data_IF_359013706541
#
_entry.id   IF_359013706541
#
_cell.length_a   1.000
_cell.length_b   1.000
_cell.length_c   1.000
_cell.angle_alpha   90.00
_cell.angle_beta   90.00
_cell.angle_gamma   90.00
#
_symmetry.space_group_name_H-M   'P 1'
#
loop_
_entity.id
_entity.type
_entity.pdbx_description
1 polymer ?
#
# COMPACT_ATOMS: atom_id res chain seq x y z
N UNK A 1 4.97 -8.43 21.69
CA UNK A 1 6.03 -8.34 21.01
C UNK A 1 5.87 -9.80 19.57
N UNK A 2 4.78 -9.24 18.79
CA UNK A 2 4.14 -10.76 18.21
C UNK A 2 3.63 -10.19 16.96
N UNK A 3 4.59 -10.39 16.43
CA UNK A 3 3.83 -10.17 14.38
C UNK A 3 4.67 -10.79 13.51
N UNK A 4 5.28 -12.25 13.54
CA UNK A 4 5.92 -12.72 12.98
C UNK A 4 4.99 -13.68 12.93
N UNK A 5 3.71 -13.15 12.43
CA UNK A 5 2.43 -13.76 11.47
C UNK A 5 3.09 -14.21 10.25
N UNK A 6 2.68 -15.52 9.70
CA UNK A 6 3.35 -15.87 8.18
C UNK A 6 2.55 -14.74 6.95
N UNK A 7 1.09 -14.50 7.45
CA UNK A 7 0.53 -13.22 6.68
C UNK A 7 1.51 -12.57 5.48
N UNK A 8 2.29 -11.81 6.18
CA UNK A 8 3.04 -10.84 5.07
C UNK A 8 3.69 -11.37 3.94
N UNK A 9 4.05 -12.70 4.17
CA UNK A 9 5.42 -13.45 3.42
C UNK A 9 4.22 -14.21 2.37
N UNK A 10 2.91 -14.89 2.83
CA UNK A 10 2.08 -15.22 1.71
C UNK A 10 1.71 -14.28 0.54
N UNK A 11 1.54 -13.19 0.66
CA UNK A 11 1.38 -11.84 -0.32
C UNK A 11 2.84 -11.79 -1.59
N UNK A 12 3.54 -12.30 -1.35
CA UNK A 12 4.60 -12.36 -2.06
C UNK A 12 4.16 -13.64 -3.20
N UNK A 13 3.12 -14.54 -2.85
CA UNK A 13 2.93 -15.46 -4.09
C UNK A 13 1.64 -14.77 -4.96
N UNK A 14 2.19 -14.79 -5.95
CA UNK A 14 0.95 -13.80 -6.86
C UNK A 14 -0.85 -14.46 -6.72
N UNK A 15 -0.92 -15.89 -6.51
CA UNK A 15 -1.89 -16.22 -6.23
C UNK A 15 -2.47 -15.68 -5.44
N UNK A 16 -1.99 -15.48 -4.21
CA UNK A 16 -2.87 -15.04 -3.14
C UNK A 16 -3.25 -13.69 -3.21
N UNK A 17 -2.36 -12.40 -3.91
CA UNK A 17 -2.42 -11.55 -4.26
C UNK A 17 -3.97 -11.21 -5.33
N UNK A 18 -3.99 -11.85 -6.12
CA UNK A 18 -4.56 -12.27 -7.23
C UNK A 18 -6.07 -12.52 -6.57
N UNK A 19 -6.29 -13.39 -5.87
CA UNK A 19 -7.26 -13.76 -4.72
C UNK A 19 -7.43 -12.54 -3.99
N UNK A 20 -7.30 -11.48 -3.63
CA UNK A 20 -7.51 -10.33 -2.81
C UNK A 20 -8.66 -9.38 -4.10
N UNK A 21 -8.65 -9.66 -5.24
CA UNK A 21 -9.61 -8.68 -6.01
C UNK A 21 -10.60 -9.48 -6.36
N UNK A 22 -11.37 -9.19 -5.07
CA UNK A 22 -13.18 -9.64 -4.96
C UNK A 22 -14.16 -8.34 -5.86
N UNK A 23 -14.55 -8.49 -6.52
CA UNK A 23 -15.79 -7.74 -7.31
C UNK A 23 -14.77 -5.98 -7.78
N UNK A 24 -13.76 -6.50 -7.94
CA UNK A 24 -13.03 -5.23 -8.90
C UNK A 24 -13.47 -5.52 -10.33
N UNK A 25 -13.53 -3.75 -10.43
CA UNK A 25 -14.36 -3.32 -11.47
C UNK A 25 -14.02 -3.42 -12.75
N UNK A 26 -12.79 -3.66 -13.30
CA UNK A 26 -12.01 -3.33 -14.40
C UNK A 26 -11.73 -5.11 -14.76
N UNK A 27 -12.13 -5.49 -15.87
CA UNK A 27 -12.27 -7.18 -16.54
C UNK A 27 -11.64 -6.96 -17.85
N UNK A 28 -11.70 -8.48 -18.13
CA UNK A 28 -11.32 -8.49 -19.58
C UNK A 28 -10.95 -7.59 -20.62
N UNK A 29 -11.20 -6.75 -20.76
CA UNK A 29 -11.36 -5.32 -21.94
C UNK A 29 -10.67 -4.13 -21.23
N UNK A 30 -10.18 -4.59 -20.05
CA UNK A 30 -8.92 -3.48 -19.03
C UNK A 30 -7.57 -3.56 -19.65
N UNK A 31 -6.66 -2.60 -19.28
CA UNK A 31 -5.03 -2.83 -19.02
C UNK A 31 -5.70 -3.56 -17.54
N UNK A 32 -5.95 -2.38 -16.46
CA UNK A 32 -6.08 -2.82 -14.65
C UNK A 32 -6.80 -3.78 -14.36
N UNK A 33 -6.53 -5.19 -14.98
CA UNK A 33 -7.04 -6.37 -14.63
C UNK A 33 -6.54 -7.11 -13.50
N UNK A 34 -7.82 -7.68 -12.56
CA UNK A 34 -6.84 -8.34 -11.17
C UNK A 34 -5.47 -8.64 -11.53
N UNK A 35 -5.49 -9.88 -12.67
CA UNK A 35 -4.44 -10.49 -13.41
C UNK A 35 -2.85 -9.45 -13.38
N UNK A 36 -2.92 -8.24 -13.85
CA UNK A 36 -2.03 -7.21 -14.34
C UNK A 36 -1.86 -6.77 -13.09
N UNK A 37 -2.86 -6.09 -12.21
CA UNK A 37 -3.08 -5.67 -10.65
C UNK A 37 -1.92 -6.58 -9.46
N UNK A 38 -2.12 -7.77 -9.83
CA UNK A 38 -1.74 -8.57 -9.15
C UNK A 38 -0.15 -9.15 -9.60
N UNK A 39 0.11 -8.57 -10.64
CA UNK A 39 1.38 -9.07 -11.24
C UNK A 39 1.99 -7.75 -10.67
N UNK A 40 1.79 -6.09 -10.81
CA UNK A 40 2.56 -5.17 -10.70
C UNK A 40 2.36 -4.68 -8.80
N UNK A 41 1.84 -6.02 -8.29
CA UNK A 41 2.34 -5.98 -6.43
C UNK A 41 1.12 -5.33 -5.93
N UNK A 42 0.19 -5.02 -6.47
CA UNK A 42 -0.80 -4.90 -5.51
C UNK A 42 -2.21 -5.73 -4.78
N UNK A 43 -2.81 -5.38 -3.92
CA UNK A 43 -3.91 -6.31 -3.62
C UNK A 43 -5.16 -5.06 -3.23
N UNK A 44 -6.14 -5.35 -4.03
CA UNK A 44 -7.29 -4.57 -3.24
C UNK A 44 -7.91 -4.78 -2.28
N UNK A 45 -8.05 -3.33 -1.44
CA UNK A 45 -8.19 -3.28 -0.34
C UNK A 45 -9.78 -2.02 0.20
N UNK A 46 -10.53 -2.85 -0.61
CA UNK A 46 -11.83 -1.64 -1.00
C UNK A 46 -12.23 -1.11 0.39
N UNK A 47 -12.62 0.01 0.21
CA UNK A 47 -13.84 0.77 1.44
C UNK A 47 -15.15 1.30 1.05
N UNK A 48 -15.85 1.30 1.78
CA UNK A 48 -17.10 1.66 1.73
C UNK A 48 -17.20 3.27 0.73
N UNK A 49 -16.27 4.18 1.00
CA UNK A 49 -16.12 5.25 -0.09
C UNK A 49 -15.23 5.12 -1.27
N UNK A 50 -14.27 4.40 -1.09
CA UNK A 50 -13.30 4.20 -2.61
C UNK A 50 -13.48 2.80 -2.77
N UNK A 51 -14.38 1.68 -4.22
CA UNK A 51 -14.21 0.42 -3.82
C UNK A 51 -13.22 -0.29 -4.46
N UNK A 52 -12.33 0.75 -5.40
CA UNK A 52 -11.21 0.66 -6.35
C UNK A 52 -9.93 1.14 -5.71
N UNK A 53 -9.52 1.08 -4.18
CA UNK A 53 -8.55 1.06 -3.49
C UNK A 53 -7.69 -0.35 -3.91
N UNK A 54 -6.68 -0.13 -4.22
CA UNK A 54 -5.17 -1.36 -4.62
C UNK A 54 -4.24 -0.68 -3.80
N UNK A 55 -3.59 -1.39 -2.92
CA UNK A 55 -2.14 -1.07 -2.09
C UNK A 55 -1.26 -1.95 -2.84
N UNK A 56 -0.13 -1.60 -3.15
CA UNK A 56 1.24 -2.48 -3.23
C UNK A 56 1.32 -3.58 -1.88
N UNK A 57 1.11 -4.77 -1.52
CA UNK A 57 1.58 -5.69 -0.69
C UNK A 57 3.07 -5.18 0.06
N UNK A 58 4.09 -5.03 -0.64
CA UNK A 58 5.13 -4.06 -0.22
C UNK A 58 5.77 -3.08 0.22
N UNK A 59 5.43 -1.99 -0.46
CA UNK A 59 5.83 -0.54 -0.19
C UNK A 59 4.73 0.22 0.51
N UNK A 60 3.48 -0.25 0.46
CA UNK A 60 2.27 0.01 1.58
C UNK A 60 1.59 1.65 0.47
N UNK A 61 2.00 1.63 -0.41
CA UNK A 61 1.35 2.74 -1.18
C UNK A 61 -0.09 2.07 -1.66
N UNK A 62 -1.17 2.95 -1.66
CA UNK A 62 -2.26 3.38 -1.97
C UNK A 62 -2.51 4.20 -3.12
N UNK A 63 -3.61 3.36 -3.95
CA UNK A 63 -4.03 4.22 -5.22
C UNK A 63 -5.40 3.84 -5.74
N UNK A 64 -5.75 4.81 -5.80
CA UNK A 64 -7.38 5.00 -6.05
C UNK A 64 -8.34 5.80 -7.16
N UNK A 65 -8.61 5.57 -8.13
CA UNK A 65 -9.27 6.37 -9.31
C UNK A 65 -8.85 5.66 -10.23
N UNK A 66 -8.56 4.25 -10.31
CA UNK A 66 -8.16 3.57 -11.84
C UNK A 66 -9.07 3.59 -12.96
N UNK A 67 -8.32 4.08 -13.95
CA UNK A 67 -9.37 3.82 -15.32
C UNK A 67 -8.38 2.34 -15.95
N UNK A 68 -10.01 2.50 -16.82
CA UNK A 68 -9.52 1.39 -17.65
C UNK A 68 -8.43 0.70 -18.18
N UNK A 69 -7.53 1.61 -18.97
CA UNK A 69 -6.62 2.20 -19.40
C UNK A 69 -5.00 2.01 -19.12
N UNK A 70 -5.54 2.21 -17.65
CA UNK A 70 -3.95 2.21 -16.89
C UNK A 70 -3.51 1.06 -16.74
N UNK A 71 -1.88 1.36 -16.97
CA UNK A 71 -0.65 -0.30 -16.36
C UNK A 71 -0.27 -0.18 -15.10
N UNK A 72 -0.69 -1.00 -14.12
CA UNK A 72 -0.25 -0.88 -12.77
C UNK A 72 1.06 -0.90 -12.51
N UNK A 73 1.59 -1.61 -13.24
CA UNK A 73 3.33 -1.74 -13.44
C UNK A 73 3.96 0.12 -13.62
N UNK A 74 3.56 0.44 -14.77
CA UNK A 74 4.06 1.86 -14.52
C UNK A 74 3.20 3.10 -13.46
N UNK A 75 1.85 2.50 -13.08
CA UNK A 75 1.63 3.39 -11.93
C UNK A 75 1.76 3.55 -10.55
N UNK A 76 2.37 2.28 -10.74
CA UNK A 76 3.57 1.67 -9.28
C UNK A 76 4.59 2.18 -9.15
N UNK A 77 5.20 2.03 -10.42
CA UNK A 77 6.89 2.86 -10.69
C UNK A 77 6.69 4.36 -10.63
N UNK A 78 5.52 5.04 -11.24
CA UNK A 78 5.44 6.51 -10.95
C UNK A 78 5.29 7.03 -9.55
N UNK A 79 4.28 6.20 -8.98
CA UNK A 79 4.11 6.37 -7.59
C UNK A 79 5.00 6.11 -6.03
N UNK A 80 5.31 5.46 -6.46
CA UNK A 80 7.04 4.31 -5.45
C UNK A 80 7.64 4.20 -6.47
N UNK A 81 8.62 5.27 -6.79
CA UNK A 81 10.01 4.62 -7.99
C UNK A 81 10.96 3.19 -7.23
N UNK A 82 10.98 3.75 -5.94
CA UNK A 82 12.09 3.39 -4.89
C UNK A 82 11.34 1.64 -3.89
N UNK A 83 10.34 1.24 -5.04
CA UNK A 83 9.88 0.27 -4.50
C UNK A 83 10.79 -1.01 -4.65
N UNK A 84 11.07 -1.60 -4.11
CA UNK A 84 12.25 -3.02 -4.07
C UNK A 84 11.38 -4.01 -4.74
N UNK A 85 9.93 -4.10 -4.54
CA UNK A 85 9.27 -5.72 -5.17
C UNK A 85 8.75 -5.13 -7.06
N UNK A 86 8.87 -4.22 -7.43
CA UNK A 86 8.48 -3.81 -8.82
C UNK A 86 9.73 -3.13 -9.81
N UNK A 87 10.89 -3.59 -8.46
CA UNK A 87 11.78 -2.84 -9.45
C UNK A 87 13.06 -3.89 -9.55
N UNK A 88 12.41 -5.49 -8.80
CA UNK A 88 12.92 -7.18 -8.96
C UNK A 88 13.51 -7.43 -10.17
N UNK A 89 14.65 -7.83 -10.07
CA UNK A 89 15.19 -8.62 -11.97
C UNK A 89 14.98 -10.05 -11.79
N UNK A 90 14.36 -10.30 -10.93
CA UNK A 90 14.48 -11.75 -10.51
C UNK A 90 12.80 -12.28 -9.72
N UNK A 91 12.31 -13.44 -10.22
CA UNK A 91 10.90 -13.74 -9.27
C UNK A 91 11.34 -14.01 -8.19
N UNK A 92 10.29 -13.96 -7.40
CA UNK A 92 10.62 -13.93 -5.73
C UNK A 92 11.16 -16.11 -5.69
N UNK A 93 10.64 -16.21 -6.38
CA UNK A 93 10.98 -18.17 -5.98
C UNK A 93 12.45 -18.55 -6.73
N UNK A 94 12.97 -17.50 -7.35
CA UNK A 94 14.56 -17.58 -7.99
C UNK A 94 15.20 -16.90 -7.00
N UNK A 95 14.76 -16.27 -5.40
CA UNK A 95 15.44 -15.88 -4.84
C UNK A 95 15.79 -16.46 -4.07
N UNK A 96 17.57 -16.30 -3.38
CA UNK A 96 18.58 -17.34 -2.36
C UNK A 96 17.52 -16.54 -1.34
N UNK A 97 17.72 -17.54 -0.20
CA UNK A 97 17.10 -16.90 1.05
C UNK A 97 17.82 -15.59 1.90
N UNK A 98 19.39 -15.38 1.51
CA UNK A 98 19.54 -14.17 1.99
C UNK A 98 18.99 -12.86 0.67
N UNK A 99 18.38 -12.79 -0.56
CA UNK A 99 18.29 -12.04 -0.93
C UNK A 99 16.80 -11.34 -0.71
N UNK A 100 16.49 -12.85 -0.46
CA UNK A 100 14.68 -12.60 0.19
C UNK A 100 14.51 -11.74 1.81
N UNK A 101 15.39 -12.52 2.17
CA UNK A 101 15.92 -11.86 3.52
C UNK A 101 16.19 -10.21 3.49
N UNK A 102 17.25 -9.63 2.96
CA UNK A 102 17.21 -8.14 2.09
C UNK A 102 16.06 -7.75 1.63
N UNK A 103 15.34 -8.91 0.65
CA UNK A 103 13.79 -8.02 0.41
C UNK A 103 12.92 -7.65 1.47
N UNK A 104 12.89 -8.42 2.32
CA UNK A 104 11.93 -8.38 3.46
C UNK A 104 12.13 -7.51 4.14
N UNK A 105 13.51 -7.14 4.85
CA UNK A 105 13.89 -6.04 5.41
C UNK A 105 13.87 -4.70 4.52
N UNK A 106 13.86 -4.62 3.57
CA UNK A 106 13.02 -3.26 2.96
C UNK A 106 11.72 -2.88 3.17
N UNK A 107 10.96 -3.98 2.76
CA UNK A 107 9.76 -4.42 3.06
C UNK A 107 9.27 -3.48 4.32
N UNK A 108 10.56 -3.98 5.16
CA UNK A 108 9.61 -3.39 7.11
C UNK A 108 10.02 -1.94 6.88
N UNK A 109 11.42 -1.45 6.22
CA UNK A 109 11.54 0.18 6.25
C UNK A 109 10.32 0.74 5.54
N UNK A 110 9.32 0.13 4.86
CA UNK A 110 8.32 0.89 4.50
C UNK A 110 6.97 0.64 4.89
N UNK A 111 7.29 -0.14 5.79
CA UNK A 111 5.64 -0.04 7.26
C UNK A 111 6.31 0.70 8.78
N UNK A 112 7.73 0.88 8.75
CA UNK A 112 8.11 1.21 9.64
C UNK A 112 7.90 2.88 9.57
N UNK A 113 8.88 3.57 8.08
CA UNK A 113 8.35 4.66 7.47
C UNK A 113 6.58 4.78 7.95
N UNK A 114 5.45 4.26 6.68
CA UNK A 114 4.04 4.77 7.25
C UNK A 114 3.76 4.86 8.60
N UNK A 115 4.23 3.96 9.57
CA UNK A 115 3.91 3.74 10.52
C UNK A 115 4.07 5.13 11.26
N UNK A 116 5.44 5.42 11.49
CA UNK A 116 5.81 6.90 11.70
C UNK A 116 5.10 8.08 11.01
N UNK A 117 5.19 8.27 9.82
CA UNK A 117 4.10 9.13 8.84
C UNK A 117 2.96 9.37 10.08
N UNK A 118 2.31 7.98 10.18
CA UNK A 118 0.70 8.18 10.14
C UNK A 118 0.66 8.70 11.49
N UNK A 119 1.85 8.35 12.75
CA UNK A 119 1.62 8.97 14.00
C UNK A 119 2.15 10.38 13.88
N UNK A 120 2.68 10.60 13.19
CA UNK A 120 3.31 12.54 12.97
C UNK A 120 1.95 13.32 12.66
N UNK A 121 1.45 12.66 11.31
CA UNK A 121 -0.14 13.21 10.96
C UNK A 121 -0.54 13.62 12.08
N UNK A 122 -1.62 12.28 12.93
CA UNK A 122 -2.04 12.25 14.09
C UNK A 122 -1.72 12.97 15.24
N UNK A 123 -0.49 13.68 15.60
CA UNK A 123 -0.28 14.43 16.52
C UNK A 123 -0.51 15.37 16.19
N UNK A 124 0.02 16.11 14.62
CA UNK A 124 -0.20 17.36 13.93
C UNK A 124 -1.78 17.87 13.71
N UNK A 125 -2.61 16.78 13.53
CA UNK A 125 -4.29 17.22 13.63
C UNK A 125 -4.33 17.42 15.24
N UNK A 126 -3.82 16.51 16.14
CA UNK A 126 -4.29 16.56 17.65
C UNK A 126 -3.87 17.84 18.16
N UNK A 127 -2.55 18.61 17.59
CA UNK A 127 -2.20 20.05 18.06
C UNK A 127 -3.25 21.42 17.50
N UNK A 128 -3.09 21.17 16.08
CA UNK A 128 -3.90 21.89 15.38
C UNK A 128 -5.76 22.46 15.85
N UNK A 129 -6.30 21.34 16.88
CA UNK A 129 -7.63 20.84 17.25
C UNK A 129 -6.82 21.49 18.75
N UNK A 130 -6.33 21.60 19.21
CA UNK A 130 -5.54 21.69 20.96
C UNK A 130 -5.56 23.35 20.68
N UNK A 131 -4.66 23.75 19.52
CA UNK A 131 -4.74 25.40 19.06
C UNK A 131 -6.11 25.81 19.10
N UNK A 132 -6.93 25.48 18.20
CA UNK A 132 -8.54 25.99 18.05
C UNK A 132 -8.87 26.27 19.35
N UNK A 133 -8.92 24.98 19.99
CA UNK A 133 -9.96 25.12 21.44
C UNK A 133 -9.14 26.56 22.30
N UNK A 134 -7.35 26.61 22.35
CA UNK A 134 -6.95 27.38 22.82
C UNK A 134 -7.12 29.11 23.23
N UNK A 135 -7.50 28.88 21.10
CA UNK A 135 -8.19 30.48 21.11
C UNK A 135 -9.50 30.90 21.85
N UNK A 136 -10.32 29.84 21.02
CA UNK A 136 -11.64 29.48 21.70
C UNK A 136 -11.88 30.52 23.22
N UNK A 137 -11.51 29.55 23.57
CA UNK A 137 -11.23 29.71 25.07
C UNK A 137 -10.56 30.97 25.58
N UNK A 138 -9.91 31.60 24.88
CA UNK A 138 -8.87 32.68 24.98
C UNK A 138 -10.14 34.07 24.66
N UNK A 139 -11.00 34.19 23.75
CA UNK A 139 -12.02 34.81 22.99
C UNK A 139 -12.90 35.17 23.98
N UNK A 140 -13.24 34.18 24.99
CA UNK A 140 -14.30 33.96 26.09
C UNK A 140 -15.99 33.88 25.61
N UNK A 141 -15.58 33.10 24.35
CA UNK A 141 -17.12 32.20 23.43
C UNK A 141 -17.30 31.07 24.11
N UNK A 142 -17.46 30.71 25.30
CA UNK A 142 -18.47 29.48 25.82
C UNK A 142 -19.32 28.98 25.00
#
# INVERSE_FOLDING_TARGET
MDHINDEPTKLYFYENRLLTFDSWPFQEDCVCTPENMAKAGFIHVPSENSPDIAQCFFCLKELEGWEPEDDPEKEHKSHSPSCNFITLKKSVESLTVEEFLRLQKERQKFIIKKMCGQAIDKFEEAVKLKRGQIIQSAMGEE
#
